data_IF_696543048810
#
_entry.id   IF_696543048810
#
_cell.length_a   1.000
_cell.length_b   1.000
_cell.length_c   1.000
_cell.angle_alpha   90.00
_cell.angle_beta   90.00
_cell.angle_gamma   90.00
#
_symmetry.space_group_name_H-M   'P 1'
#
loop_
_entity.id
_entity.type
_entity.pdbx_description
1 polymer ?
#
# COMPACT_ATOMS: atom_id res chain seq x y z
N UNK A 1 -4.93 -4.28 -54.14
CA UNK A 1 -4.57 -3.13 -53.08
C UNK A 1 -5.13 -3.48 -51.99
N UNK A 2 -4.35 -4.25 -51.17
CA UNK A 2 -4.66 -5.24 -49.85
C UNK A 2 -4.31 -3.93 -48.74
N UNK A 3 -5.37 -3.69 -47.92
CA UNK A 3 -5.66 -2.78 -46.90
C UNK A 3 -4.52 -3.77 -45.87
N UNK A 4 -3.60 -3.55 -45.04
CA UNK A 4 -3.01 -4.00 -43.95
C UNK A 4 -3.28 -2.85 -43.10
N UNK A 5 -4.02 -2.42 -42.54
CA UNK A 5 -4.99 -1.50 -41.48
C UNK A 5 -4.71 -2.05 -40.39
N UNK A 6 -3.84 -1.74 -38.96
CA UNK A 6 -4.18 -2.00 -37.73
C UNK A 6 -2.94 -2.94 -37.23
N UNK A 7 -2.41 -3.61 -37.65
CA UNK A 7 -1.52 -4.86 -36.24
C UNK A 7 -0.42 -3.60 -36.18
N UNK A 8 -0.04 -3.66 -34.36
CA UNK A 8 0.37 -3.16 -33.38
C UNK A 8 1.81 -3.59 -34.29
N UNK A 9 3.37 -3.12 -34.08
CA UNK A 9 4.66 -3.55 -34.18
C UNK A 9 4.82 -4.25 -33.29
N UNK A 10 5.47 -5.65 -32.72
CA UNK A 10 6.03 -6.28 -31.50
C UNK A 10 6.71 -5.65 -30.68
N UNK A 11 6.83 -4.80 -30.94
CA UNK A 11 8.03 -3.32 -29.95
C UNK A 11 6.27 -2.59 -29.06
N UNK A 12 5.48 -1.80 -30.19
CA UNK A 12 4.36 -1.65 -29.72
C UNK A 12 3.60 -2.01 -28.49
N UNK A 13 3.16 -3.71 -29.14
CA UNK A 13 2.44 -4.20 -28.07
C UNK A 13 3.37 -4.74 -27.07
N UNK A 14 5.03 -4.63 -26.71
CA UNK A 14 5.38 -5.08 -25.45
C UNK A 14 5.31 -3.78 -24.82
N UNK A 15 5.37 -2.63 -25.35
CA UNK A 15 5.20 -1.66 -24.41
C UNK A 15 3.86 -1.41 -23.97
N UNK A 16 2.83 -1.59 -24.79
CA UNK A 16 1.76 -1.36 -24.56
C UNK A 16 1.44 -2.88 -23.29
N UNK A 17 1.91 -3.64 -23.20
CA UNK A 17 1.55 -4.79 -22.40
C UNK A 17 1.96 -4.43 -21.28
N UNK A 18 3.85 -3.83 -21.45
CA UNK A 18 4.39 -3.27 -19.94
C UNK A 18 3.33 -2.26 -19.41
N UNK A 19 3.05 -1.27 -20.26
CA UNK A 19 2.15 -0.34 -19.54
C UNK A 19 0.76 -0.74 -19.22
N UNK A 20 0.19 -1.73 -19.44
CA UNK A 20 -1.11 -2.45 -18.41
C UNK A 20 -0.52 -2.92 -17.44
N UNK A 21 0.19 -3.74 -17.63
CA UNK A 21 0.79 -4.78 -16.20
C UNK A 21 1.39 -3.22 -15.04
N UNK A 22 1.93 -2.24 -15.66
CA UNK A 22 2.24 -1.26 -15.05
C UNK A 22 0.84 -0.35 -14.29
N UNK A 23 0.09 -0.40 -14.73
CA UNK A 23 -1.00 0.27 -14.34
C UNK A 23 -1.72 -1.02 -13.11
N UNK A 24 -1.88 -2.19 -13.61
CA UNK A 24 -2.01 -3.07 -13.03
C UNK A 24 -1.61 -3.09 -11.61
N UNK A 25 -0.11 -3.00 -11.45
CA UNK A 25 0.65 -3.64 -10.37
C UNK A 25 0.46 -2.24 -9.34
N UNK A 26 0.19 -0.90 -10.10
CA UNK A 26 0.23 0.49 -9.45
C UNK A 26 -1.04 0.43 -8.50
N UNK A 27 -2.23 0.18 -9.36
CA UNK A 27 -3.65 0.29 -8.77
C UNK A 27 -3.45 -0.81 -7.71
N UNK A 28 -2.95 -2.20 -7.50
CA UNK A 28 -2.95 -2.57 -6.05
C UNK A 28 -2.22 -2.32 -5.45
N UNK A 29 -1.14 -2.17 -5.61
CA UNK A 29 -0.21 -1.24 -4.51
C UNK A 29 -1.33 -0.32 -3.80
N UNK A 30 -1.29 1.12 -4.38
CA UNK A 30 -2.16 1.90 -4.25
C UNK A 30 -3.71 0.97 -2.55
N UNK A 31 -3.34 -0.05 -3.18
CA UNK A 31 -4.76 -0.37 -2.30
C UNK A 31 -4.11 -0.92 -0.85
N UNK A 32 -2.44 -1.04 -0.73
CA UNK A 32 -2.50 -1.35 0.75
C UNK A 32 -2.40 -0.63 2.06
N UNK A 33 -2.99 0.72 1.76
CA UNK A 33 -2.84 1.62 2.96
C UNK A 33 -4.37 1.66 3.59
N UNK A 34 -5.24 1.14 3.09
CA UNK A 34 -6.91 1.26 2.88
C UNK A 34 -6.83 -0.51 3.66
N UNK A 35 -6.23 -1.30 3.38
CA UNK A 35 -6.17 -2.49 3.90
C UNK A 35 -5.69 -2.86 4.65
N UNK A 36 -4.85 -2.59 4.77
CA UNK A 36 -4.14 -2.26 6.49
C UNK A 36 -5.06 -1.22 7.45
N UNK A 37 -5.48 -0.08 6.94
CA UNK A 37 -6.19 0.67 7.82
C UNK A 37 -7.56 -0.05 8.28
N UNK A 38 -8.46 -0.62 7.68
CA UNK A 38 -9.54 -1.34 7.70
C UNK A 38 -9.59 -2.34 9.29
N UNK A 39 -8.52 -3.13 9.51
CA UNK A 39 -8.12 -3.93 10.42
C UNK A 39 -7.66 -2.90 11.82
N UNK A 40 -7.30 -1.86 11.88
CA UNK A 40 -7.08 -0.66 13.06
C UNK A 40 -8.78 0.16 13.64
N UNK A 41 -9.70 -0.53 12.97
CA UNK A 41 -11.20 -0.01 13.32
C UNK A 41 -11.64 -0.83 13.77
N UNK A 42 -11.33 -2.29 13.46
CA UNK A 42 -11.91 -3.46 13.69
C UNK A 42 -10.90 -4.15 15.19
N UNK A 43 -9.64 -3.91 15.53
CA UNK A 43 -8.57 -3.84 16.19
C UNK A 43 -9.16 -3.18 17.84
N UNK A 44 -9.39 -1.57 17.64
CA UNK A 44 -9.73 -1.08 18.19
C UNK A 44 -11.29 -0.95 19.07
N UNK A 45 -12.07 -1.87 18.47
CA UNK A 45 -13.60 -2.27 18.77
C UNK A 45 -12.84 -3.00 20.22
N UNK A 46 -12.24 -3.84 20.35
CA UNK A 46 -12.00 -4.79 21.62
C UNK A 46 -11.48 -4.39 22.16
N UNK A 47 -10.25 -3.27 22.38
CA UNK A 47 -9.42 -2.64 23.19
C UNK A 47 -10.36 -1.38 24.27
N UNK A 48 -11.53 -0.57 23.44
CA UNK A 48 -12.44 0.15 24.31
C UNK A 48 -13.47 -0.56 24.61
N UNK A 49 -13.87 -1.57 24.26
CA UNK A 49 -14.79 -2.50 25.22
C UNK A 49 -14.04 -3.04 25.94
N UNK A 50 -12.84 -3.27 26.08
CA UNK A 50 -11.95 -3.75 27.30
C UNK A 50 -11.93 -2.85 28.63
N UNK A 51 -11.59 -1.35 27.91
CA UNK A 51 -11.28 0.25 28.70
C UNK A 51 -12.83 0.26 29.27
N UNK A 52 -13.83 0.22 28.89
CA UNK A 52 -15.39 0.42 29.03
C UNK A 52 -15.60 -0.77 30.35
N UNK A 53 -15.64 -1.77 29.48
CA UNK A 53 -15.56 -2.43 31.10
C UNK A 53 -14.92 -2.37 32.86
N UNK A 54 -14.13 -1.53 32.91
CA UNK A 54 -13.51 -1.15 33.78
C UNK A 54 -14.02 0.43 34.02
N UNK A 55 -15.02 1.21 33.53
CA UNK A 55 -15.55 1.91 34.24
C UNK A 55 -17.39 1.73 34.15
N UNK A 56 -17.29 1.68 35.65
CA UNK A 56 -18.79 1.37 36.33
C UNK A 56 -19.93 1.37 35.19
N UNK A 57 -21.01 0.37 35.07
CA UNK A 57 -22.11 0.16 34.11
C UNK A 57 -23.27 1.54 34.63
N UNK A 58 -23.42 2.60 33.88
CA UNK A 58 -24.87 2.77 33.93
C UNK A 58 -25.65 2.44 32.48
N UNK A 59 -27.10 1.88 32.79
CA UNK A 59 -27.48 1.15 31.55
C UNK A 59 -28.22 2.35 31.03
N UNK A 60 -28.23 2.24 29.70
CA UNK A 60 -29.04 3.21 29.00
C UNK A 60 -28.45 3.00 27.39
N UNK A 61 -29.50 2.00 26.75
CA UNK A 61 -29.57 1.16 25.71
C UNK A 61 -28.97 2.27 24.39
N UNK A 62 -28.17 1.79 24.08
CA UNK A 62 -27.47 2.12 22.45
C UNK A 62 -26.74 0.57 21.57
N UNK A 63 -26.48 1.11 20.63
CA UNK A 63 -26.11 0.07 19.23
C UNK A 63 -25.12 -0.50 19.44
N UNK A 64 -24.08 0.14 20.67
CA UNK A 64 -22.89 0.06 21.02
C UNK A 64 -22.89 -1.80 21.54
N UNK A 65 -23.54 -1.99 22.19
CA UNK A 65 -23.40 -3.46 23.37
C UNK A 65 -23.66 -4.94 22.51
N UNK A 66 -24.05 -4.68 21.47
CA UNK A 66 -24.06 -5.46 20.81
C UNK A 66 -22.89 -5.90 19.55
N UNK A 67 -21.63 -5.30 19.85
CA UNK A 67 -20.80 -5.65 18.31
C UNK A 67 -20.15 -6.91 19.07
N UNK A 68 -20.18 -7.96 18.59
CA UNK A 68 -19.26 -8.85 18.75
C UNK A 68 -18.19 -8.61 18.47
N UNK A 69 -17.06 -9.02 20.06
CA UNK A 69 -15.83 -9.10 19.82
C UNK A 69 -15.68 -10.54 19.37
N UNK A 70 -15.08 -10.41 18.32
CA UNK A 70 -14.43 -11.20 17.09
C UNK A 70 -13.34 -10.75 16.63
N UNK A 71 -12.15 -11.58 16.43
CA UNK A 71 -10.89 -11.49 15.89
C UNK A 71 -11.28 -12.00 14.58
N UNK A 72 -12.19 -11.13 13.89
CA UNK A 72 -12.78 -11.32 12.35
C UNK A 72 -11.67 -11.72 11.60
N UNK A 73 -12.45 -12.83 10.54
CA UNK A 73 -11.71 -13.30 9.44
C UNK A 73 -10.54 -11.74 8.81
N UNK A 74 -11.58 -10.65 8.73
CA UNK A 74 -10.99 -9.47 8.27
C UNK A 74 -9.13 -9.73 8.78
N UNK A 75 -9.20 -9.48 9.99
CA UNK A 75 -7.82 -9.19 10.59
C UNK A 75 -7.01 -10.63 10.45
N UNK A 76 -6.74 -11.26 10.51
CA UNK A 76 -6.63 -12.26 9.39
C UNK A 76 -6.28 -12.47 8.00
N UNK A 77 -6.76 -11.29 6.99
CA UNK A 77 -6.34 -11.07 5.53
C UNK A 77 -5.71 -9.64 6.03
N UNK A 78 -5.34 -9.02 6.78
CA UNK A 78 -4.49 -8.27 6.96
C UNK A 78 -2.96 -8.51 7.37
N UNK A 79 -3.11 -9.20 8.20
CA UNK A 79 -1.72 -9.93 9.05
C UNK A 79 -1.56 -10.87 7.74
N UNK A 80 -2.32 -11.19 6.75
CA UNK A 80 -1.31 -12.03 5.63
C UNK A 80 -1.19 -11.11 4.33
N UNK A 81 -1.86 -10.15 4.04
CA UNK A 81 -0.91 -8.85 2.84
C UNK A 81 0.29 -8.52 4.16
N UNK A 82 0.23 -8.31 4.97
CA UNK A 82 1.45 -7.72 5.78
C UNK A 82 2.44 -9.13 5.44
N UNK A 83 2.64 -10.31 5.89
CA UNK A 83 3.51 -11.16 5.97
C UNK A 83 3.79 -11.04 4.22
N UNK A 84 2.82 -11.29 3.11
CA UNK A 84 3.21 -11.27 1.78
C UNK A 84 4.32 -10.06 1.37
N UNK A 85 3.23 -8.79 2.13
CA UNK A 85 4.04 -7.38 1.15
C UNK A 85 5.94 -7.75 2.35
N UNK A 86 6.20 -7.54 3.14
CA UNK A 86 7.06 -8.05 3.37
C UNK A 86 7.98 -9.47 2.93
N UNK A 87 7.76 -10.42 2.29
CA UNK A 87 8.22 -11.20 1.70
C UNK A 87 8.42 -10.85 0.60
N UNK A 88 7.39 -10.15 -0.58
CA UNK A 88 7.29 -9.53 -1.39
C UNK A 88 8.96 -8.68 -1.68
N UNK A 89 8.89 -7.67 -0.57
CA UNK A 89 9.97 -6.30 -0.39
C UNK A 89 11.04 -6.77 0.09
N UNK A 90 11.25 -7.65 0.40
CA UNK A 90 12.67 -9.01 0.40
C UNK A 90 13.30 -9.32 -0.56
N UNK A 91 12.30 -10.16 -1.46
CA UNK A 91 12.24 -10.66 -2.93
C UNK A 91 12.93 -9.21 -3.63
N UNK A 92 12.04 -8.58 -4.04
CA UNK A 92 12.35 -6.72 -4.55
C UNK A 92 13.72 -6.68 -4.45
N UNK A 93 13.92 -6.18 -3.03
CA UNK A 93 14.89 -6.04 -2.77
C UNK A 93 16.30 -6.68 -2.93
N UNK A 94 16.77 -7.61 -2.83
CA UNK A 94 17.62 -8.43 -3.63
C UNK A 94 17.76 -8.85 -4.92
N UNK A 95 16.71 -8.24 -5.49
CA UNK A 95 16.99 -8.61 -7.00
C UNK A 95 17.58 -6.93 -7.88
N UNK A 96 16.34 -5.96 -7.13
CA UNK A 96 17.35 -4.69 -7.79
C UNK A 96 18.72 -4.36 -7.14
N UNK A 97 18.98 -4.86 -5.86
CA UNK A 97 20.30 -4.40 -5.03
C UNK A 97 20.10 -2.78 -4.51
N UNK A 98 18.90 -2.33 -4.12
CA UNK A 98 18.22 -1.21 -3.33
C UNK A 98 17.61 -1.78 -2.22
N UNK A 99 17.90 -1.19 -1.00
CA UNK A 99 17.04 -1.33 0.10
C UNK A 99 15.78 -1.00 0.10
N UNK A 100 14.81 -2.08 0.77
CA UNK A 100 13.40 -1.81 1.18
C UNK A 100 12.95 -1.87 2.43
N UNK A 101 11.92 -0.58 2.37
CA UNK A 101 11.42 -0.41 3.64
C UNK A 101 11.25 -1.65 4.84
N UNK A 102 12.21 -1.52 5.88
CA UNK A 102 12.17 -2.48 7.04
C UNK A 102 10.96 -2.66 7.59
N UNK A 103 10.27 -3.37 7.12
CA UNK A 103 8.54 -3.30 8.00
C UNK A 103 8.83 -4.39 9.21
N UNK A 104 8.11 -3.79 9.97
CA UNK A 104 7.68 -4.36 11.09
C UNK A 104 7.48 -6.00 11.35
N UNK A 105 7.90 -6.91 12.08
CA UNK A 105 8.12 -8.43 12.26
C UNK A 105 6.24 -8.64 11.46
N UNK A 106 5.73 -7.86 12.52
CA UNK A 106 3.79 -8.46 12.56
C UNK A 106 3.14 -7.07 12.46
N UNK A 107 2.54 -7.13 11.99
CA UNK A 107 1.03 -6.10 11.69
C UNK A 107 1.17 -5.23 12.82
N UNK A 108 1.65 -3.88 12.97
CA UNK A 108 1.28 -2.97 14.35
C UNK A 108 0.17 -3.34 14.73
N UNK A 109 -0.44 -2.92 15.90
CA UNK A 109 -1.75 -2.55 16.92
C UNK A 109 -2.26 -1.38 16.42
N UNK A 110 -1.31 -0.45 16.44
CA UNK A 110 -2.12 1.12 16.26
C UNK A 110 -2.21 1.47 15.01
N UNK A 111 -3.44 1.44 14.04
CA UNK A 111 -3.53 1.88 13.19
C UNK A 111 -2.79 3.24 12.05
N UNK A 112 -2.52 4.21 13.20
CA UNK A 112 -1.38 5.13 11.98
C UNK A 112 -0.07 4.38 12.04
N UNK A 113 0.28 4.23 12.75
CA UNK A 113 2.03 3.49 12.90
C UNK A 113 1.49 2.09 11.38
N UNK A 114 0.40 1.23 11.24
CA UNK A 114 0.54 0.12 10.75
C UNK A 114 0.31 1.26 8.92
N UNK A 115 -0.61 2.20 9.03
CA UNK A 115 -0.86 3.02 7.77
C UNK A 115 0.55 3.17 7.47
N UNK A 116 1.12 4.03 8.32
CA UNK A 116 2.56 4.26 7.51
C UNK A 116 3.49 3.92 6.98
N UNK A 117 3.77 2.86 7.54
CA UNK A 117 4.15 1.89 6.85
C UNK A 117 4.03 1.25 5.58
N UNK A 118 2.70 1.02 5.43
CA UNK A 118 1.65 0.43 4.50
C UNK A 118 2.16 1.65 3.64
N UNK A 119 1.96 2.85 3.62
CA UNK A 119 2.03 3.95 2.67
C UNK A 119 4.17 3.93 2.09
N UNK A 120 5.16 4.01 2.96
CA UNK A 120 6.42 3.85 2.97
C UNK A 120 6.52 2.64 2.30
N UNK A 121 5.87 1.69 2.36
CA UNK A 121 6.15 0.04 1.67
C UNK A 121 5.19 0.82 -0.47
N UNK A 122 4.36 0.89 -0.39
CA UNK A 122 3.79 1.76 -1.07
C UNK A 122 4.68 2.69 -2.10
N UNK A 123 5.09 3.66 -1.26
CA UNK A 123 6.04 4.76 -2.15
C UNK A 123 7.32 3.97 -2.55
N UNK A 124 8.15 3.25 -2.03
CA UNK A 124 8.89 2.27 -2.51
C UNK A 124 8.81 1.66 -3.54
N UNK A 125 7.28 0.47 -3.61
CA UNK A 125 7.13 -0.05 -4.66
C UNK A 125 6.75 0.19 -6.16
N UNK A 126 6.32 2.03 -5.99
CA UNK A 126 5.95 2.56 -7.29
C UNK A 126 7.27 3.30 -7.73
N UNK A 127 7.93 3.81 -6.55
CA UNK A 127 9.15 4.03 -7.40
C UNK A 127 10.23 3.23 -8.26
N UNK A 128 10.27 1.95 -7.46
CA UNK A 128 11.06 1.31 -8.26
C UNK A 128 9.79 0.41 -9.22
N UNK A 129 9.00 0.63 -9.91
CA UNK A 129 8.00 -0.42 -10.67
C UNK A 129 8.91 -0.48 -12.01
N UNK A 130 9.34 0.85 -12.46
CA UNK A 130 10.06 1.07 -13.92
C UNK A 130 11.08 0.08 -13.78
N UNK A 131 11.94 -0.70 -12.78
CA UNK A 131 13.00 -1.00 -12.84
C UNK A 131 12.55 -2.60 -12.58
N UNK A 132 11.41 -3.11 -12.00
CA UNK A 132 11.27 -4.55 -11.83
C UNK A 132 11.22 -5.03 -13.14
N UNK A 133 12.37 -6.27 -13.38
CA UNK A 133 12.30 -6.90 -14.61
C UNK A 133 11.11 -8.36 -14.07
N UNK A 134 11.00 -9.55 -15.57
CA UNK A 134 10.61 -10.60 -15.48
C UNK A 134 11.46 -11.82 -14.76
N UNK A 135 11.17 -11.90 -13.63
CA UNK A 135 11.75 -12.34 -12.57
C UNK A 135 11.18 -13.64 -11.53
N UNK A 136 10.86 -15.02 -12.21
CA UNK A 136 9.83 -15.90 -11.47
C UNK A 136 9.51 -15.97 -10.34
N UNK A 137 10.76 -15.59 -9.48
CA UNK A 137 9.99 -15.56 -7.84
C UNK A 137 9.65 -14.23 -7.04
N UNK A 138 9.68 -13.12 -8.28
CA UNK A 138 9.17 -12.02 -7.76
C UNK A 138 7.64 -12.04 -8.29
N UNK A 139 7.90 -13.03 -9.50
CA UNK A 139 5.95 -12.78 -10.41
C UNK A 139 5.10 -13.75 -9.20
N UNK A 140 6.19 -14.99 -8.59
CA UNK A 140 5.28 -15.55 -7.55
C UNK A 140 5.00 -14.99 -6.42
N UNK A 141 5.48 -14.09 -5.89
CA UNK A 141 5.42 -13.19 -4.64
C UNK A 141 4.28 -11.89 -4.92
N UNK A 142 4.46 -11.77 -6.35
CA UNK A 142 3.37 -10.32 -6.58
C UNK A 142 2.01 -10.89 -6.58
N UNK A 143 1.97 -12.32 -7.58
CA UNK A 143 0.61 -12.78 -7.60
C UNK A 143 -0.15 -13.11 -6.19
N UNK A 144 0.60 -13.45 -5.31
CA UNK A 144 0.24 -14.02 -3.80
C UNK A 144 -0.21 -13.35 -3.00
N UNK A 145 1.16 -11.86 -2.94
CA UNK A 145 0.75 -10.47 -2.75
C UNK A 145 -0.67 -10.08 -3.05
N UNK A 146 -1.17 -9.69 -4.40
CA UNK A 146 -2.02 -9.12 -5.42
C UNK A 146 -3.30 -9.89 -5.48
N UNK A 147 -3.22 -11.11 -4.72
CA UNK A 147 -4.35 -12.05 -5.29
C UNK A 147 -5.08 -12.12 -3.22
N UNK A 148 -4.11 -11.64 -2.19
CA UNK A 148 -4.43 -11.39 -1.04
C UNK A 148 -5.16 -9.74 -0.54
N UNK A 149 -4.54 -9.05 -1.59
CA UNK A 149 -5.28 -7.87 -1.70
C UNK A 149 -6.77 -7.40 -2.13
N UNK A 150 -6.34 -8.43 -3.22
CA UNK A 150 -8.27 -8.48 -3.77
C UNK A 150 -8.93 -9.02 -2.69
N UNK A 151 -8.46 -10.31 -2.30
CA UNK A 151 -9.40 -10.69 -1.36
C UNK A 151 -9.82 -9.74 0.29
N UNK A 152 -8.81 -9.29 0.23
CA UNK A 152 -9.13 -8.36 1.74
C UNK A 152 -10.11 -7.07 0.77
N UNK A 153 -9.46 -6.59 0.21
CA UNK A 153 -10.29 -5.48 -0.41
C UNK A 153 -12.15 -5.63 -0.76
N UNK A 154 -12.15 -7.05 -1.00
CA UNK A 154 -13.26 -7.70 -1.27
C UNK A 154 -14.57 -7.51 -0.06
N UNK A 155 -13.49 -7.90 0.96
CA UNK A 155 -13.94 -8.64 2.54
C UNK A 155 -14.64 -7.52 3.40
N UNK A 156 -13.80 -6.39 3.25
CA UNK A 156 -13.34 -5.12 4.52
C UNK A 156 -14.08 -3.79 3.45
N UNK A 157 -15.14 -4.14 2.79
CA UNK A 157 -15.70 -3.24 1.65
C UNK A 157 -15.11 -1.89 1.64
N UNK A 158 -13.47 -1.79 1.72
CA UNK A 158 -13.11 -0.87 1.75
C UNK A 158 -12.95 -0.22 -0.15
N UNK A 159 -13.03 1.23 -0.05
CA UNK A 159 -13.23 1.87 -1.29
C UNK A 159 -11.89 2.13 -1.74
N UNK A 160 -11.85 1.69 -3.69
CA UNK A 160 -10.75 1.85 -4.04
C UNK A 160 -10.03 2.72 -3.89
N UNK A 161 -8.84 3.46 -3.73
CA UNK A 161 -8.00 4.19 -3.69
C UNK A 161 -6.93 4.47 -5.08
N UNK A 162 -7.31 5.44 -5.55
CA UNK A 162 -5.92 5.58 -6.53
C UNK A 162 -4.66 6.51 -6.10
N UNK A 163 -4.10 6.59 -6.59
CA UNK A 163 -2.60 7.55 -6.44
C UNK A 163 -3.18 8.55 -7.02
N UNK A 164 -2.88 9.71 -6.31
CA UNK A 164 -2.90 11.19 -7.23
C UNK A 164 -1.75 11.46 -8.05
N UNK A 165 -2.16 11.58 -9.02
CA UNK A 165 -1.06 12.13 -10.24
C UNK A 165 0.08 13.26 -8.99
N UNK A 166 1.29 12.68 -9.44
CA UNK A 166 2.74 13.31 -9.32
C UNK A 166 2.84 14.55 -9.26
N UNK A 167 3.02 15.40 -9.13
CA UNK A 167 3.34 17.05 -9.15
C UNK A 167 4.63 17.39 -9.73
N UNK A 168 4.21 18.59 -10.55
CA UNK A 168 5.51 18.90 -11.33
C UNK A 168 6.47 19.48 -10.48
N UNK A 169 8.05 18.92 -10.42
CA UNK A 169 8.75 19.98 -9.69
C UNK A 169 9.13 21.29 -10.23
N UNK A 170 9.29 21.36 -9.24
CA UNK A 170 9.64 23.41 -9.27
C UNK A 170 11.26 23.93 -9.29
N UNK A 171 12.06 22.55 -9.20
CA UNK A 171 13.60 22.73 -9.73
C UNK A 171 13.63 22.00 -11.14
N UNK A 172 13.46 20.64 -11.33
CA UNK A 172 13.75 19.91 -12.57
C UNK A 172 12.39 19.81 -13.35
N UNK A 173 11.38 20.24 -13.16
CA UNK A 173 10.31 20.23 -14.04
C UNK A 173 9.58 18.99 -14.37
N UNK A 174 10.35 17.47 -13.76
CA UNK A 174 9.62 16.05 -14.29
C UNK A 174 8.43 16.77 -13.25
N UNK A 175 7.52 15.75 -13.60
CA UNK A 175 6.04 14.82 -13.31
C UNK A 175 6.47 14.02 -11.64
N UNK A 176 7.11 14.46 -11.25
CA UNK A 176 7.70 13.45 -9.88
C UNK A 176 7.76 13.74 -8.53
N UNK A 177 7.08 14.58 -8.39
CA UNK A 177 6.82 15.57 -6.71
C UNK A 177 6.08 14.32 -6.16
N UNK A 178 6.38 13.85 -5.38
CA UNK A 178 5.01 12.54 -4.46
C UNK A 178 5.36 13.21 -3.16
N UNK A 179 4.28 12.75 -2.11
CA UNK A 179 4.61 12.43 -0.83
C UNK A 179 5.26 11.77 -0.65
N UNK A 180 6.50 11.66 0.24
CA UNK A 180 7.29 10.40 0.88
C UNK A 180 7.70 10.72 2.38
N UNK A 181 7.99 9.91 3.06
CA UNK A 181 8.08 10.05 4.22
C UNK A 181 9.91 9.70 5.14
N UNK A 182 10.14 11.45 5.58
CA UNK A 182 11.28 11.08 6.39
C UNK A 182 11.59 11.37 7.74
N UNK A 183 12.79 10.77 7.96
CA UNK A 183 12.61 10.37 9.72
C UNK A 183 12.66 12.23 10.08
N UNK A 184 12.01 12.12 11.64
CA UNK A 184 12.00 13.45 12.05
C UNK A 184 11.96 13.76 13.71
N UNK A 185 12.12 14.13 14.26
CA UNK A 185 12.61 13.76 15.88
C UNK A 185 11.42 13.28 16.67
N UNK A 186 10.21 13.39 16.40
CA UNK A 186 8.72 12.27 16.95
C UNK A 186 8.92 11.32 16.08
N UNK A 187 9.71 10.91 15.34
CA UNK A 187 8.83 10.20 13.93
C UNK A 187 8.81 10.58 12.86
N UNK A 188 8.64 9.48 11.65
CA UNK A 188 8.73 9.94 10.15
C UNK A 188 7.66 11.42 9.74
N UNK A 189 7.53 12.33 9.30
CA UNK A 189 7.18 13.18 9.20
C UNK A 189 6.75 13.56 7.05
N UNK A 190 5.32 13.48 6.94
CA UNK A 190 5.17 13.74 5.21
C UNK A 190 5.88 14.65 4.79
N UNK A 191 6.57 14.73 4.07
CA UNK A 191 6.64 15.94 3.27
C UNK A 191 6.73 15.66 1.59
N UNK A 192 6.91 16.75 0.59
CA UNK A 192 6.91 16.48 -0.92
C UNK A 192 7.68 16.22 -0.95
N UNK A 193 8.70 15.55 -1.92
CA UNK A 193 9.79 15.13 -2.44
C UNK A 193 9.86 14.44 -3.93
N UNK A 194 11.48 15.25 -4.97
CA UNK A 194 11.04 15.11 -5.99
C UNK A 194 11.78 13.56 -6.02
N UNK A 195 11.21 12.55 -6.78
CA UNK A 195 12.04 11.13 -7.17
C UNK A 195 12.65 11.16 -7.59
N UNK A 196 12.68 12.51 -9.09
CA UNK A 196 14.41 12.52 -9.81
C UNK A 196 15.62 13.18 -9.57
N UNK A 197 14.92 14.22 -8.59
CA UNK A 197 16.50 15.65 -8.57
C UNK A 197 16.23 15.79 -6.70
N UNK A 198 15.47 14.71 -5.73
CA UNK A 198 15.60 14.71 -4.50
C UNK A 198 15.31 16.42 -4.15
N UNK A 199 14.60 16.96 -4.76
CA UNK A 199 14.55 18.45 -4.00
C UNK A 199 12.86 18.20 -3.57
N UNK A 200 12.87 19.10 -1.85
CA UNK A 200 11.56 19.12 -0.92
C UNK A 200 11.24 20.60 -1.27
N UNK A 201 9.81 20.29 -1.77
CA UNK A 201 9.26 22.06 -1.56
C UNK A 201 9.64 22.40 -0.42
N UNK A 202 9.94 23.92 0.04
CA UNK A 202 10.03 24.22 1.95
C UNK A 202 8.84 24.94 2.32
N UNK A 203 7.96 23.88 2.96
CA UNK A 203 6.63 24.58 3.40
C UNK A 203 5.28 23.49 3.10
N UNK A 204 5.87 22.46 3.48
CA UNK A 204 4.51 21.60 3.53
C UNK A 204 4.26 20.96 4.74
#
# INVERSE_FOLDING_TARGET
MNDVEGLLTEDEAAERGYQEWKAQYLWHVDQLPNVVQAVGTVAMAPQMLRAAQLRERVSGGGFIDNMPVVDGPESKYAAAVWHSLRAYLTVASSRLGVEAPALPASLPDDVDTARRWAFIANEWMAAWVDHLLAWPDLAAAEGELFRLIRRAHTRLETGTVRRARPESCELCGEDAVTVDWTDGPDGAVLVKACQSCHHRPAGA
#
